data_IF_122405453995
#
_entry.id   IF_122405453995
#
_cell.length_a   1.000
_cell.length_b   1.000
_cell.length_c   1.000
_cell.angle_alpha   90.00
_cell.angle_beta   90.00
_cell.angle_gamma   90.00
#
_symmetry.space_group_name_H-M   'P 1'
#
loop_
_entity.id
_entity.type
_entity.pdbx_description
1 polymer ?
#
# COMPACT_ATOMS: atom_id res chain seq x y z
N UNK A 1 8.29 16.30 5.80
CA UNK A 1 8.50 15.17 6.63
C UNK A 1 8.10 13.96 5.57
N UNK A 2 9.39 13.13 5.16
CA UNK A 2 9.09 11.75 4.18
C UNK A 2 8.71 10.88 4.97
N UNK A 3 7.83 10.21 4.60
CA UNK A 3 7.37 8.27 5.08
C UNK A 3 7.91 7.46 4.19
N UNK A 4 7.77 5.80 4.85
CA UNK A 4 8.36 4.70 4.29
C UNK A 4 7.68 4.18 3.21
N UNK A 5 7.64 4.07 2.06
CA UNK A 5 6.56 3.43 1.29
C UNK A 5 7.22 2.06 0.14
N UNK A 6 6.44 1.02 0.66
CA UNK A 6 7.07 -0.38 -0.03
C UNK A 6 6.07 -0.73 -1.33
N UNK A 7 7.00 -1.16 -1.54
CA UNK A 7 6.46 -1.24 -3.24
C UNK A 7 6.93 -3.06 -3.24
N UNK A 8 5.78 -4.07 -3.05
CA UNK A 8 6.42 -5.22 -3.39
C UNK A 8 6.45 -6.38 -4.54
N UNK A 9 7.21 -6.83 -4.84
CA UNK A 9 7.15 -7.33 -6.87
C UNK A 9 7.80 -8.86 -6.05
N UNK A 10 7.98 -9.38 -7.44
CA UNK A 10 8.76 -10.49 -7.77
C UNK A 10 10.03 -10.28 -8.00
N UNK A 11 11.14 -11.42 -8.32
CA UNK A 11 12.64 -10.90 -8.65
C UNK A 11 12.54 -9.71 -9.72
N UNK A 12 11.80 -10.68 -10.87
CA UNK A 12 11.74 -10.06 -12.36
C UNK A 12 11.26 -8.72 -12.15
N UNK A 13 10.26 -8.80 -11.53
CA UNK A 13 9.45 -7.35 -11.34
C UNK A 13 10.80 -6.27 -10.62
N UNK A 14 11.49 -6.72 -9.93
CA UNK A 14 12.33 -5.75 -9.37
C UNK A 14 13.34 -5.58 -10.05
N UNK A 15 13.93 -6.50 -11.05
CA UNK A 15 14.95 -6.35 -12.12
C UNK A 15 14.62 -5.38 -12.77
N UNK A 16 13.25 -5.66 -13.68
CA UNK A 16 13.15 -4.65 -14.75
C UNK A 16 12.99 -3.15 -13.74
N UNK A 17 11.92 -2.86 -12.95
CA UNK A 17 12.46 -1.42 -11.80
C UNK A 17 13.90 -0.87 -11.96
N UNK A 18 14.47 -1.74 -11.58
CA UNK A 18 16.25 -1.63 -11.69
C UNK A 18 16.68 -1.00 -13.08
N UNK A 19 16.14 -1.48 -13.76
CA UNK A 19 16.97 -1.10 -15.65
C UNK A 19 16.27 -0.03 -15.81
N UNK A 20 14.73 -0.17 -15.34
CA UNK A 20 14.07 1.55 -16.01
C UNK A 20 13.77 2.83 -15.12
N UNK A 21 14.47 2.40 -14.01
CA UNK A 21 14.32 3.23 -12.48
C UNK A 21 12.40 3.81 -12.61
N UNK A 22 12.07 3.06 -13.10
CA UNK A 22 10.52 3.31 -12.73
C UNK A 22 9.30 2.19 -12.38
N UNK A 23 8.68 2.46 -11.16
CA UNK A 23 7.54 1.67 -10.88
C UNK A 23 6.35 1.93 -12.38
N UNK A 24 6.53 0.88 -12.83
CA UNK A 24 5.10 1.21 -14.19
C UNK A 24 3.46 1.14 -13.09
N UNK A 25 2.64 1.50 -13.48
CA UNK A 25 1.51 2.10 -12.69
C UNK A 25 0.72 0.46 -13.34
N UNK A 26 -0.51 0.07 -12.71
CA UNK A 26 -1.02 -1.02 -13.14
C UNK A 26 -1.98 -0.19 -14.11
N UNK A 27 -2.34 -0.75 -15.41
CA UNK A 27 -3.33 -0.56 -16.52
C UNK A 27 -4.34 -0.76 -15.92
N UNK A 28 -5.48 -0.42 -15.96
CA UNK A 28 -6.76 -1.37 -15.75
C UNK A 28 -6.80 -2.01 -16.78
N UNK A 29 -6.91 -2.91 -16.98
CA UNK A 29 -6.95 -4.22 -18.04
C UNK A 29 -7.64 -5.21 -17.62
N UNK A 30 -7.55 -5.68 -16.07
CA UNK A 30 -8.26 -6.52 -15.60
C UNK A 30 -9.19 -6.54 -14.28
N UNK A 31 -10.17 -6.48 -13.95
CA UNK A 31 -11.05 -5.99 -12.61
C UNK A 31 -10.15 -6.79 -11.56
N UNK A 32 -9.66 -7.71 -11.70
CA UNK A 32 -9.09 -8.68 -10.39
C UNK A 32 -8.19 -8.29 -10.04
N UNK A 33 -7.04 -7.62 -10.68
CA UNK A 33 -5.99 -7.09 -10.45
C UNK A 33 -5.29 -5.58 -10.03
N UNK A 34 -6.82 -4.95 -10.31
CA UNK A 34 -6.88 -3.25 -9.84
C UNK A 34 -7.77 -3.09 -9.61
N UNK A 35 -8.58 -3.91 -8.38
CA UNK A 35 -9.74 -3.49 -7.41
C UNK A 35 -9.70 -1.99 -6.92
N UNK A 36 -8.69 -1.14 -6.50
CA UNK A 36 -8.71 0.41 -6.12
C UNK A 36 -8.66 1.00 -6.94
N UNK A 37 -7.59 1.31 -8.61
CA UNK A 37 -8.23 2.20 -9.81
C UNK A 37 -6.55 2.25 -10.10
N UNK A 38 -6.44 3.00 -10.86
CA UNK A 38 -5.06 2.73 -11.72
C UNK A 38 -4.29 3.98 -11.05
N UNK A 39 -2.81 3.23 -10.52
CA UNK A 39 -1.85 3.89 -10.21
C UNK A 39 -0.94 2.93 -9.83
N UNK A 40 0.12 3.20 -9.48
CA UNK A 40 1.55 2.82 -8.27
C UNK A 40 0.84 2.58 -7.10
N UNK A 41 0.64 0.86 -6.57
CA UNK A 41 0.43 0.66 -5.28
C UNK A 41 1.26 0.60 -4.51
N UNK A 42 1.41 1.20 -3.46
CA UNK A 42 2.81 0.75 -1.44
C UNK A 42 1.67 0.10 -0.50
N UNK A 43 2.00 0.68 0.48
CA UNK A 43 2.02 0.24 2.08
C UNK A 43 2.98 0.78 2.22
N UNK A 44 2.87 1.05 4.24
CA UNK A 44 3.63 1.25 5.13
C UNK A 44 4.33 0.57 5.99
N UNK A 45 3.55 -1.06 5.60
CA UNK A 45 4.04 -2.20 6.20
C UNK A 45 4.93 -2.73 5.80
N UNK A 46 6.03 -2.66 6.85
CA UNK A 46 7.64 -3.23 6.50
C UNK A 46 7.50 -4.53 6.63
N UNK A 47 8.74 -5.85 5.75
CA UNK A 47 8.58 -6.64 5.99
C UNK A 47 9.36 -7.68 7.21
N UNK A 48 10.20 -6.89 7.85
CA UNK A 48 10.62 -7.45 9.34
C UNK A 48 9.82 -7.35 10.24
N UNK A 49 8.24 -6.29 10.30
CA UNK A 49 7.96 -6.05 11.29
C UNK A 49 6.78 -7.16 11.00
N UNK A 50 5.80 -7.42 9.95
CA UNK A 50 5.32 -8.10 9.95
C UNK A 50 5.28 -9.28 8.93
N UNK A 51 3.89 -10.28 9.48
CA UNK A 51 4.67 -11.60 9.04
C UNK A 51 4.04 -11.49 7.41
N UNK A 52 4.66 -12.43 6.77
CA UNK A 52 4.72 -12.79 4.99
C UNK A 52 2.90 -12.77 4.62
N UNK A 53 2.42 -13.41 5.10
CA UNK A 53 0.81 -13.56 5.13
C UNK A 53 0.38 -12.24 5.09
N UNK A 54 0.36 -11.42 6.49
CA UNK A 54 -0.14 -9.95 6.85
C UNK A 54 0.00 -9.67 5.46
N UNK A 55 1.42 -9.12 4.86
CA UNK A 55 1.99 -8.81 3.92
C UNK A 55 1.75 -8.82 2.57
N UNK A 56 1.36 -10.37 2.52
CA UNK A 56 0.28 -10.96 0.89
C UNK A 56 -1.26 -10.39 1.21
N UNK A 57 -1.94 -10.63 2.36
CA UNK A 57 -3.22 -10.59 2.74
C UNK A 57 -3.60 -8.49 2.19
N UNK A 58 -2.69 -7.47 2.52
CA UNK A 58 -2.41 -6.41 2.62
C UNK A 58 -2.26 -5.57 0.97
N UNK A 59 -1.60 -6.69 0.46
CA UNK A 59 -1.46 -6.30 -1.23
C UNK A 59 -2.42 -7.07 -2.14
N UNK A 60 -2.51 -8.00 -2.00
CA UNK A 60 -3.52 -9.11 -2.98
C UNK A 60 -4.26 -9.31 -2.81
N UNK A 61 -4.86 -8.55 -1.18
CA UNK A 61 -6.56 -9.30 -0.53
C UNK A 61 -6.45 -11.60 -0.94
N UNK A 62 -6.00 -11.58 -1.17
CA UNK A 62 -5.51 -13.06 -0.96
C UNK A 62 -4.90 -13.71 0.14
N UNK A 63 -5.08 -14.79 1.04
CA UNK A 63 -4.70 -15.64 2.33
C UNK A 63 -3.50 -16.24 1.34
N UNK A 64 -3.51 -17.09 0.27
CA UNK A 64 -2.91 -17.82 -0.25
C UNK A 64 -2.14 -17.69 -1.86
N UNK A 65 -1.34 -18.59 -2.33
CA UNK A 65 -0.87 -18.34 -3.53
C UNK A 65 0.07 -17.43 -4.19
N UNK A 66 0.12 -15.90 -3.56
CA UNK A 66 0.75 -14.76 -3.78
C UNK A 66 2.42 -14.76 -3.20
N UNK A 67 2.94 -15.87 -2.56
CA UNK A 67 4.25 -15.81 -1.96
C UNK A 67 5.34 -15.60 -2.80
N UNK A 68 5.41 -15.74 -4.13
CA UNK A 68 6.20 -15.46 -5.51
C UNK A 68 6.20 -13.97 -5.63
N UNK A 69 5.15 -13.53 -5.25
CA UNK A 69 5.21 -11.83 -5.42
C UNK A 69 5.93 -11.01 -4.62
N UNK A 70 6.33 -11.32 -3.70
CA UNK A 70 6.83 -10.76 -2.36
C UNK A 70 8.30 -11.52 -1.97
N UNK A 71 9.04 -11.65 -3.01
CA UNK A 71 10.32 -12.11 -3.03
C UNK A 71 11.04 -10.66 -2.84
N UNK A 72 10.64 -9.71 -3.07
CA UNK A 72 11.56 -8.70 -3.63
C UNK A 72 10.83 -6.92 -3.48
N UNK A 73 11.60 -5.67 -2.35
CA UNK A 73 10.83 -4.82 -1.95
C UNK A 73 11.39 -4.11 -2.59
N UNK A 74 10.90 -2.46 -3.50
CA UNK A 74 11.02 -1.48 -3.69
C UNK A 74 10.90 -0.51 -2.54
N UNK A 75 12.07 0.13 -1.07
CA UNK A 75 11.27 1.02 -0.65
C UNK A 75 11.91 2.36 -0.80
N UNK A 76 10.57 3.21 -0.82
CA UNK A 76 10.69 4.96 -1.38
C UNK A 76 10.38 5.78 -0.56
N UNK A 77 11.21 6.88 -0.79
CA UNK A 77 10.98 7.83 0.52
C UNK A 77 9.98 8.93 0.00
N UNK A 78 8.60 8.77 0.66
CA UNK A 78 8.05 9.82 -0.39
C UNK A 78 7.43 10.60 1.03
N UNK A 79 7.40 12.18 0.22
CA UNK A 79 6.51 13.21 1.32
C UNK A 79 5.48 12.70 1.56
N UNK A 80 4.72 12.77 3.07
CA UNK A 80 3.70 12.56 3.07
C UNK A 80 2.80 13.44 2.75
N UNK A 81 3.00 14.67 2.31
CA UNK A 81 1.91 14.88 1.62
C UNK A 81 1.89 15.57 -0.27
N UNK A 82 2.59 14.59 -0.86
CA UNK A 82 2.65 14.06 -2.54
C UNK A 82 1.81 14.53 -2.94
N UNK A 83 1.09 15.48 -3.97
CA UNK A 83 -0.53 15.77 -4.41
C UNK A 83 -0.98 14.22 -4.85
N UNK A 84 0.39 13.16 -5.93
CA UNK A 84 -0.22 12.36 -6.30
C UNK A 84 -0.43 11.10 -5.22
N UNK A 85 0.12 11.13 -4.18
CA UNK A 85 0.05 9.90 -3.45
C UNK A 85 -1.55 9.87 -2.27
N UNK A 86 -2.20 9.27 -2.25
CA UNK A 86 -3.41 8.66 -1.75
C UNK A 86 -3.82 7.79 -1.09
N UNK A 87 -4.33 7.02 -0.11
CA UNK A 87 -4.70 6.53 0.13
C UNK A 87 -6.12 6.01 0.12
N UNK A 88 -6.11 4.24 -0.62
CA UNK A 88 -7.31 3.75 -1.09
C UNK A 88 -8.38 3.74 0.48
N UNK A 89 -9.85 3.73 -0.44
CA UNK A 89 -10.37 3.54 0.32
C UNK A 89 -11.23 2.58 1.06
N UNK A 90 -10.39 1.42 0.91
CA UNK A 90 -10.03 0.28 1.27
C UNK A 90 -10.06 -0.08 3.19
N UNK A 91 -10.54 -1.40 3.71
CA UNK A 91 -9.32 -1.84 4.82
C UNK A 91 -7.67 -1.77 5.26
N UNK A 92 -7.60 -1.94 4.07
CA UNK A 92 -6.16 -2.27 3.86
C UNK A 92 -5.19 -0.67 3.96
N UNK A 93 -3.46 -1.62 4.42
CA UNK A 93 -3.20 -0.40 4.56
C UNK A 93 -2.20 -0.34 2.97
N UNK A 94 -2.84 0.86 1.81
CA UNK A 94 -2.20 0.42 1.01
C UNK A 94 -2.74 2.13 0.34
N UNK A 95 -1.79 2.51 -0.30
CA UNK A 95 -1.70 3.76 -1.23
C UNK A 95 -1.25 3.63 -2.42
N UNK A 96 -1.84 4.55 -3.27
CA UNK A 96 -1.66 4.39 -4.35
C UNK A 96 -1.46 6.36 -5.28
N UNK A 97 -0.19 6.02 -6.13
CA UNK A 97 0.36 6.87 -6.55
C UNK A 97 -0.07 6.92 -7.92
N UNK A 98 -0.88 8.11 -8.22
CA UNK A 98 -2.02 8.39 -9.05
C UNK A 98 -1.61 9.15 -10.40
N UNK A 99 -2.38 8.56 -11.42
CA UNK A 99 -1.52 8.88 -12.72
C UNK A 99 -0.72 8.46 -14.02
N UNK A 100 0.52 8.18 -13.20
CA UNK A 100 1.51 7.93 -13.95
C UNK A 100 2.43 7.03 -12.93
N UNK A 101 3.32 6.52 -13.78
CA UNK A 101 4.53 5.49 -13.24
C UNK A 101 5.35 6.30 -12.44
N UNK A 102 5.96 5.14 -11.25
CA UNK A 102 7.02 6.69 -10.26
C UNK A 102 8.35 6.75 -10.82
N UNK A 103 8.72 7.64 -11.44
CA UNK A 103 10.02 7.39 -11.50
C UNK A 103 10.67 7.77 -10.08
N UNK A 104 11.71 6.75 -10.14
CA UNK A 104 12.07 6.48 -8.98
C UNK A 104 13.87 7.41 -8.90
N UNK A 105 13.98 8.45 -10.06
CA UNK A 105 14.76 9.17 -9.82
C UNK A 105 15.00 10.79 -9.06
N UNK A 106 13.31 10.29 -8.91
CA UNK A 106 12.67 11.27 -8.04
C UNK A 106 12.95 11.41 -6.43
N UNK A 107 12.94 10.40 -6.20
CA UNK A 107 13.32 9.78 -4.71
C UNK A 107 14.37 9.26 -4.38
N UNK A 108 14.73 9.31 -2.83
CA UNK A 108 15.58 7.78 -2.10
C UNK A 108 14.50 6.95 -2.15
N UNK A 109 15.77 5.60 -2.84
CA UNK A 109 14.87 4.45 -2.78
C UNK A 109 16.07 3.30 -2.51
N UNK A 110 15.64 2.19 -2.45
CA UNK A 110 16.43 1.09 -1.87
C UNK A 110 15.96 -0.10 -2.43
N UNK A 111 16.47 -0.95 -3.01
CA UNK A 111 16.02 -2.35 -3.62
C UNK A 111 16.86 -3.48 -2.64
N UNK A 112 15.95 -4.28 -2.55
CA UNK A 112 15.97 -5.33 -1.55
C UNK A 112 15.22 -6.85 -1.49
N UNK A 113 16.07 -7.88 -1.51
CA UNK A 113 15.72 -8.98 -2.33
C UNK A 113 15.38 -9.64 -0.49
N UNK A 114 14.16 -10.26 -0.19
CA UNK A 114 13.83 -10.96 0.71
C UNK A 114 13.56 -12.29 0.74
N UNK A 115 14.21 -12.98 1.92
CA UNK A 115 14.18 -14.72 1.96
C UNK A 115 12.98 -14.69 3.18
N UNK A 116 12.68 -15.74 3.00
CA UNK A 116 11.29 -15.99 4.88
C UNK A 116 11.76 -15.92 5.98
N UNK A 117 13.17 -15.92 6.23
CA UNK A 117 13.71 -15.22 7.67
C UNK A 117 13.72 -13.76 7.77
N UNK A 118 13.29 -12.70 6.38
CA UNK A 118 13.36 -11.35 7.11
C UNK A 118 11.87 -11.15 7.46
N UNK A 119 11.12 -11.78 7.11
CA UNK A 119 9.53 -11.66 7.83
C UNK A 119 9.59 -11.55 9.43
N UNK A 120 8.49 -10.70 9.94
CA UNK A 120 8.40 -10.50 11.20
C UNK A 120 7.78 -11.82 11.62
N UNK A 121 7.66 -12.20 12.71
CA UNK A 121 6.74 -13.27 13.58
C UNK A 121 6.03 -12.79 13.85
N UNK A 122 4.76 -11.73 13.73
CA UNK A 122 4.11 -11.45 14.97
C UNK A 122 2.60 -11.49 14.06
N UNK A 123 1.81 -11.27 14.43
CA UNK A 123 0.12 -11.58 14.04
C UNK A 123 -0.51 -10.17 14.08
N UNK A 124 0.26 -9.35 14.24
CA UNK A 124 -0.92 -7.96 14.57
C UNK A 124 -1.95 -7.69 13.72
N UNK A 125 -2.95 -8.18 13.46
CA UNK A 125 -4.21 -7.75 12.56
C UNK A 125 -4.21 -6.30 13.26
N UNK A 126 -4.28 -5.27 12.21
CA UNK A 126 -4.36 -3.53 12.41
C UNK A 126 -5.62 -3.65 13.03
N UNK A 127 -5.89 -3.00 14.10
CA UNK A 127 -6.74 -2.86 15.10
C UNK A 127 -7.57 -1.96 14.47
N UNK A 128 -8.44 -1.85 13.23
CA UNK A 128 -8.86 -0.26 13.05
C UNK A 128 -10.31 -0.17 13.85
N UNK A 129 -10.16 0.47 15.07
CA UNK A 129 -11.17 1.33 15.90
C UNK A 129 -11.33 2.84 14.95
N UNK A 130 -11.81 2.47 14.04
CA UNK A 130 -12.36 3.92 13.29
C UNK A 130 -13.32 4.19 14.80
N UNK A 131 -12.95 4.68 15.28
CA UNK A 131 -14.39 5.68 16.40
C UNK A 131 -14.82 6.76 15.39
N UNK A 132 -16.28 6.15 15.15
CA UNK A 132 -16.84 7.67 14.05
C UNK A 132 -17.36 8.23 15.61
N UNK A 133 -17.02 9.31 15.25
CA UNK A 133 -18.02 10.31 15.75
C UNK A 133 -19.16 10.47 15.79
N UNK A 134 -20.45 10.26 16.45
CA UNK A 134 -22.04 10.76 15.88
C UNK A 134 -21.87 12.27 16.84
N UNK A 135 -22.25 12.94 15.71
CA UNK A 135 -23.24 13.69 15.45
C UNK A 135 -23.92 14.63 16.89
N UNK A 136 -23.40 16.01 17.32
CA UNK A 136 -24.40 17.27 17.34
C UNK A 136 -25.50 16.88 18.24
N UNK A 137 -25.80 17.67 19.21
CA UNK A 137 -27.42 17.68 19.69
C UNK A 137 -27.26 19.58 20.02
N UNK A 138 -28.08 19.91 19.45
CA UNK A 138 -28.36 21.37 19.68
C UNK A 138 -29.57 21.48 18.75
N UNK A 139 -30.97 21.21 18.34
CA UNK A 139 -31.51 22.59 18.21
C UNK A 139 -32.92 22.47 18.63
N UNK A 140 -33.24 23.32 19.49
CA UNK A 140 -34.88 23.30 19.80
C UNK A 140 -36.10 23.38 18.69
N UNK A 141 -37.13 23.35 19.29
CA UNK A 141 -38.25 23.53 18.42
C UNK A 141 -39.72 22.92 18.60
N UNK A 142 -40.52 23.73 19.10
CA UNK A 142 -42.03 23.33 19.03
C UNK A 142 -42.39 22.81 18.21
N UNK A 143 -43.73 22.52 17.17
CA UNK A 143 -45.38 22.57 17.46
C UNK A 143 -45.96 21.82 17.04
N UNK A 144 -47.09 21.28 18.18
CA UNK A 144 -48.07 20.48 17.91
C UNK A 144 -49.22 21.75 17.45
N UNK A 145 -49.56 21.48 16.47
CA UNK A 145 -51.25 21.35 15.99
C UNK A 145 -52.02 19.96 15.24
#
# INVERSE_FOLDING_TARGET
MCWEFYHYTTLEGLEAIRRSKRIKKTEVMDARDALLGRGVYFTTLRYHRFSKDTIIYNNWAVRTGCYEKIKCVVKVMIERYQKELKPSNCDRDIWIFQHDDVDLNKFKHEFITLDDSDFGSRTDIPNHNKTSNSSTSSDSGCVIL
#
